data_IF_237093745754
#
_entry.id   IF_237093745754
#
_cell.length_a   1.000
_cell.length_b   1.000
_cell.length_c   1.000
_cell.angle_alpha   90.00
_cell.angle_beta   90.00
_cell.angle_gamma   90.00
#
_symmetry.space_group_name_H-M   'P 1'
#
loop_
_entity.id
_entity.type
_entity.pdbx_description
1 polymer ?
#
# COMPACT_ATOMS: atom_id res chain seq x y z
N UNK A 1 1.58 17.24 4.32
CA UNK A 1 1.95 16.77 3.21
C UNK A 1 2.93 15.73 3.76
N UNK A 2 3.75 15.89 4.70
CA UNK A 2 4.68 14.88 5.22
C UNK A 2 4.43 13.86 6.31
N UNK A 3 3.25 14.75 6.80
CA UNK A 3 2.70 13.08 7.60
C UNK A 3 2.30 11.82 6.73
N UNK A 4 1.15 12.28 5.48
CA UNK A 4 0.47 11.53 4.82
C UNK A 4 1.33 10.54 3.87
N UNK A 5 2.43 11.11 3.45
CA UNK A 5 3.68 10.25 3.06
C UNK A 5 4.21 9.27 3.97
N UNK A 6 4.25 9.58 5.19
CA UNK A 6 4.97 8.35 6.21
C UNK A 6 4.17 8.03 6.71
N UNK A 7 2.74 8.05 6.68
CA UNK A 7 1.58 6.89 7.00
C UNK A 7 1.81 6.31 5.53
N UNK A 8 2.13 6.22 4.44
CA UNK A 8 1.93 5.68 3.20
C UNK A 8 3.60 4.54 3.52
N UNK A 9 4.72 5.42 3.53
CA UNK A 9 5.79 4.26 3.88
C UNK A 9 5.94 3.89 4.87
N UNK A 10 5.80 3.78 6.04
CA UNK A 10 5.54 3.04 7.34
C UNK A 10 4.67 1.76 6.97
N UNK A 11 3.48 1.93 6.79
CA UNK A 11 2.55 1.05 6.45
C UNK A 11 3.01 -0.14 5.46
N UNK A 12 3.11 0.43 4.32
CA UNK A 12 3.47 -0.57 2.71
C UNK A 12 4.95 -0.68 3.53
N UNK A 13 5.80 -0.65 3.85
CA UNK A 13 7.36 -1.30 4.22
C UNK A 13 7.53 -2.09 5.36
N UNK A 14 6.40 -1.60 6.31
CA UNK A 14 5.98 -2.97 7.79
C UNK A 14 5.44 -4.04 6.96
N UNK A 15 4.56 -3.93 5.70
CA UNK A 15 4.44 -4.99 5.38
C UNK A 15 5.27 -5.96 4.46
N UNK A 16 6.30 -5.51 3.58
CA UNK A 16 7.39 -5.39 2.89
C UNK A 16 8.36 -6.51 4.13
N UNK A 17 8.34 -5.83 5.49
CA UNK A 17 9.50 -6.44 6.42
C UNK A 17 8.81 -7.70 7.38
N UNK A 18 7.60 -7.18 7.04
CA UNK A 18 6.24 -8.48 7.47
C UNK A 18 6.46 -9.81 6.24
N UNK A 19 5.86 -9.68 5.45
CA UNK A 19 5.73 -10.71 4.17
C UNK A 19 7.54 -11.25 4.41
N UNK A 20 8.60 -10.47 3.70
CA UNK A 20 10.05 -11.19 4.18
C UNK A 20 10.47 -12.21 5.06
N UNK A 21 9.80 -11.51 6.02
CA UNK A 21 10.12 -12.76 7.27
C UNK A 21 9.00 -13.75 8.03
N UNK A 22 8.18 -13.77 6.91
CA UNK A 22 6.92 -14.74 7.28
C UNK A 22 6.29 -14.35 8.65
N UNK A 23 6.02 -13.42 8.33
CA UNK A 23 4.84 -12.47 9.82
C UNK A 23 3.90 -11.52 8.94
N UNK A 24 2.83 -11.35 9.56
CA UNK A 24 1.40 -10.72 9.48
C UNK A 24 1.63 -9.08 9.81
N UNK A 25 1.32 -8.01 9.33
CA UNK A 25 1.31 -6.85 9.69
C UNK A 25 -0.24 -7.00 10.31
N UNK A 26 -0.53 -6.81 11.35
CA UNK A 26 -1.48 -6.53 12.13
C UNK A 26 -2.19 -4.70 12.32
N UNK A 27 -3.62 -4.84 11.23
CA UNK A 27 -4.00 -3.50 10.89
C UNK A 27 -5.39 -3.54 11.16
N UNK A 28 -5.74 -2.66 11.55
CA UNK A 28 -7.36 -2.37 11.72
C UNK A 28 -7.76 -1.95 9.81
N UNK A 29 -8.49 -2.34 9.36
CA UNK A 29 -9.09 -2.10 8.32
C UNK A 29 -9.38 -0.80 8.00
N UNK A 30 -10.08 0.00 8.77
CA UNK A 30 -9.99 1.76 8.86
C UNK A 30 -8.97 2.50 8.53
N UNK A 31 -7.88 1.79 9.40
CA UNK A 31 -6.21 2.40 9.05
C UNK A 31 -5.59 2.11 7.77
N UNK A 32 -5.92 1.00 7.11
CA UNK A 32 -5.55 0.79 5.97
C UNK A 32 -6.05 1.68 4.90
N UNK A 33 -7.28 1.60 4.92
CA UNK A 33 -8.41 2.71 3.75
C UNK A 33 -8.24 4.10 3.82
N UNK A 34 -7.45 4.80 4.83
CA UNK A 34 -8.03 5.73 5.78
C UNK A 34 -6.01 6.27 4.46
N UNK A 35 -5.27 4.83 4.81
CA UNK A 35 -4.03 5.47 4.02
C UNK A 35 -4.41 4.81 2.53
N UNK A 36 -4.23 3.97 2.05
CA UNK A 36 -5.09 3.81 0.71
C UNK A 36 -5.84 4.98 0.29
N UNK A 37 -6.44 5.99 0.79
CA UNK A 37 -7.49 7.10 0.70
C UNK A 37 -6.20 8.20 0.69
N UNK A 38 -4.95 8.02 1.29
CA UNK A 38 -4.36 9.51 1.19
C UNK A 38 -2.72 8.70 -0.04
N UNK A 39 -2.93 7.04 -0.32
CA UNK A 39 -2.11 6.95 -1.64
C UNK A 39 -2.75 7.22 -2.73
N UNK A 40 -3.70 7.32 -2.94
CA UNK A 40 -4.56 8.00 -4.61
C UNK A 40 -4.77 9.91 -4.68
N UNK A 41 -4.50 10.25 -3.48
CA UNK A 41 -3.80 11.57 -3.48
C UNK A 41 -2.74 11.89 -3.86
N UNK A 42 -1.44 11.07 -3.31
CA UNK A 42 -0.41 11.49 -2.95
C UNK A 42 0.48 10.55 -4.68
N UNK A 43 0.25 9.71 -4.64
CA UNK A 43 0.66 9.25 -6.18
C UNK A 43 0.01 8.90 -7.17
N UNK A 44 0.30 10.07 -7.66
CA UNK A 44 -0.45 10.42 -9.17
C UNK A 44 0.63 9.62 -9.90
N UNK A 45 0.06 9.35 -11.73
CA UNK A 45 0.55 8.86 -12.71
C UNK A 45 2.10 9.02 -13.11
N UNK A 46 2.47 10.54 -12.98
CA UNK A 46 3.57 10.93 -13.27
C UNK A 46 4.34 10.74 -12.05
N UNK A 47 4.03 10.20 -11.09
CA UNK A 47 4.60 10.64 -9.93
C UNK A 47 5.23 9.05 -9.83
N UNK A 48 4.20 8.20 -9.98
CA UNK A 48 4.49 6.67 -10.12
C UNK A 48 5.94 6.48 -10.97
N UNK A 49 5.49 6.89 -11.68
CA UNK A 49 6.88 6.68 -12.88
C UNK A 49 8.56 6.91 -12.42
N UNK A 50 8.29 8.68 -11.73
CA UNK A 50 9.24 8.95 -10.99
C UNK A 50 10.41 8.64 -9.68
N UNK A 51 8.79 7.36 -8.83
CA UNK A 51 9.90 7.49 -7.64
C UNK A 51 9.69 5.92 -7.59
N UNK A 52 9.28 4.89 -8.23
CA UNK A 52 9.52 3.49 -8.73
C UNK A 52 8.44 2.62 -8.05
N UNK A 53 6.98 3.76 -8.21
CA UNK A 53 6.16 2.27 -7.93
C UNK A 53 5.53 1.87 -8.85
N UNK A 54 5.58 0.67 -9.12
CA UNK A 54 5.11 -0.68 -10.11
C UNK A 54 3.83 -0.33 -11.08
N UNK A 55 3.20 -0.64 -11.93
CA UNK A 55 1.59 -0.60 -12.34
C UNK A 55 0.81 -1.42 -11.11
N UNK A 56 -0.55 -0.59 -10.80
CA UNK A 56 -1.11 -1.56 -9.88
C UNK A 56 -1.72 -2.81 -10.23
N UNK A 57 -1.89 -3.65 -9.15
CA UNK A 57 -2.06 -5.37 -9.56
C UNK A 57 -3.75 -5.27 -9.62
N UNK A 58 -4.45 -6.05 -9.94
CA UNK A 58 -5.47 -6.72 -9.64
C UNK A 58 -5.77 -7.63 -8.27
N UNK A 59 -6.87 -7.00 -7.63
CA UNK A 59 -7.41 -7.64 -6.55
C UNK A 59 -8.93 -7.62 -6.74
N UNK A 60 -9.29 -8.56 -5.77
CA UNK A 60 -10.82 -8.44 -5.48
C UNK A 60 -11.25 -7.32 -5.00
N UNK A 61 -12.52 -6.76 -5.34
CA UNK A 61 -13.06 -5.65 -4.50
C UNK A 61 -13.54 -5.78 -2.83
N UNK A 62 -13.77 -7.26 -2.60
CA UNK A 62 -13.79 -7.80 -1.60
C UNK A 62 -12.28 -8.13 -0.31
N UNK A 63 -11.86 -7.67 -1.42
CA UNK A 63 -10.27 -7.74 -0.58
C UNK A 63 -10.15 -7.19 0.54
N UNK A 64 -9.02 -7.23 1.75
CA UNK A 64 -8.86 -6.34 2.77
C UNK A 64 -7.92 -5.23 2.23
N UNK A 65 -8.32 -3.96 3.43
CA UNK A 65 -8.01 -2.80 2.88
C UNK A 65 -6.45 -2.53 2.41
N UNK A 66 -5.61 -3.55 3.65
CA UNK A 66 -3.85 -3.55 3.63
C UNK A 66 -3.92 -4.40 1.67
N UNK A 67 -4.34 -4.91 1.34
CA UNK A 67 -4.12 -5.78 0.49
C UNK A 67 -4.33 -4.99 -0.81
N UNK A 68 -5.02 -4.18 -0.93
CA UNK A 68 -5.49 -3.41 -1.66
C UNK A 68 -4.93 -2.36 -1.99
N UNK A 69 -4.33 -1.55 -0.74
CA UNK A 69 -3.04 -0.48 -0.73
C UNK A 69 -1.83 -1.13 -1.50
N UNK A 70 -1.47 -2.13 -0.67
CA UNK A 70 -0.69 -3.37 -1.39
C UNK A 70 -0.58 -3.55 -2.80
N UNK A 71 -1.39 -3.62 -3.61
CA UNK A 71 -1.58 -3.96 -4.75
C UNK A 71 -2.23 -2.69 -5.56
N UNK A 72 -2.22 -1.18 -5.00
CA UNK A 72 -2.31 -0.26 -5.62
C UNK A 72 -0.86 0.40 -5.58
N UNK A 73 0.19 -0.25 -4.79
CA UNK A 73 1.70 0.19 -5.23
C UNK A 73 2.32 -0.58 -6.21
N UNK A 74 1.58 -1.43 -6.71
CA UNK A 74 2.48 -2.30 -7.46
C UNK A 74 3.09 -3.42 -7.32
N UNK A 75 2.61 -4.08 -5.77
CA UNK A 75 3.10 -5.63 -4.88
C UNK A 75 1.98 -6.06 -5.02
N UNK A 76 2.52 -7.68 -4.89
CA UNK A 76 1.54 -8.44 -5.01
C UNK A 76 1.28 -9.08 -3.47
N UNK A 77 -0.44 -8.79 -2.93
CA UNK A 77 -0.16 -9.26 -1.64
C UNK A 77 -0.20 -11.04 -1.45
N UNK A 78 -0.76 -11.67 -2.63
CA UNK A 78 -1.22 -12.86 -2.13
C UNK A 78 0.06 -14.13 -3.40
N UNK A 79 1.40 -13.09 -3.20
CA UNK A 79 2.83 -14.14 -3.55
C UNK A 79 3.17 -14.72 -2.53
#
# INVERSE_FOLDING_TARGET
MAAAILSLEFLVHAWDYATATGRDVPVAESVADYVLGLAYKIITPQGRATVGFDPPVDVDDGAPALDRLIAFTGRHPDA
#
